data_IF_383245238219
#
_entry.id   IF_383245238219
#
_cell.length_a   1.000
_cell.length_b   1.000
_cell.length_c   1.000
_cell.angle_alpha   90.00
_cell.angle_beta   90.00
_cell.angle_gamma   90.00
#
_symmetry.space_group_name_H-M   'P 1'
#
loop_
_entity.id
_entity.type
_entity.pdbx_description
1 polymer ?
#
# COMPACT_ATOMS: atom_id res chain seq x y z
N UNK A 1 17.06 47.18 -11.78
CA UNK A 1 17.79 46.69 -10.58
C UNK A 1 17.38 45.95 -9.46
N UNK A 2 15.97 46.51 -9.17
CA UNK A 2 15.66 46.14 -7.50
C UNK A 2 14.98 44.60 -7.40
N UNK A 3 15.37 43.71 -8.86
CA UNK A 3 15.00 42.30 -8.52
C UNK A 3 15.89 41.23 -7.67
N UNK A 4 17.52 41.78 -8.02
CA UNK A 4 18.85 41.22 -7.78
C UNK A 4 18.74 41.51 -6.22
N UNK A 5 18.60 42.17 -5.50
CA UNK A 5 18.68 42.41 -4.14
C UNK A 5 17.93 41.20 -3.59
N UNK A 6 16.84 40.48 -3.77
CA UNK A 6 15.55 39.34 -3.51
C UNK A 6 16.08 38.18 -3.74
N UNK A 7 17.03 38.14 -5.02
CA UNK A 7 17.49 37.10 -5.43
C UNK A 7 18.94 36.73 -5.01
N UNK A 8 19.64 37.50 -4.64
CA UNK A 8 20.75 37.39 -3.44
C UNK A 8 20.56 37.41 -2.45
N UNK A 9 19.75 37.73 -1.66
CA UNK A 9 18.99 36.94 -0.17
C UNK A 9 18.34 35.98 -0.47
N UNK A 10 17.41 35.43 -1.33
CA UNK A 10 17.20 33.95 -1.09
C UNK A 10 18.18 33.14 -1.70
N UNK A 11 19.33 33.17 -2.15
CA UNK A 11 20.73 32.57 -2.34
C UNK A 11 21.34 32.12 -1.46
N UNK A 12 20.99 33.40 -0.62
CA UNK A 12 22.10 33.43 0.34
C UNK A 12 21.38 32.09 1.65
N UNK A 13 19.92 32.68 1.70
CA UNK A 13 19.09 31.41 2.33
C UNK A 13 18.94 30.33 2.16
N UNK A 14 19.02 29.98 1.20
CA UNK A 14 19.34 28.90 0.38
C UNK A 14 20.08 28.21 0.47
N UNK A 15 21.21 28.28 0.36
CA UNK A 15 22.59 28.10 0.34
C UNK A 15 22.79 27.19 1.82
N UNK A 16 22.15 27.23 2.43
CA UNK A 16 21.85 26.75 4.21
C UNK A 16 21.01 25.45 4.11
N UNK A 17 20.19 25.41 2.94
CA UNK A 17 19.30 24.99 2.75
C UNK A 17 19.47 23.32 2.37
N UNK A 18 19.81 22.12 2.84
CA UNK A 18 20.32 21.00 2.18
C UNK A 18 19.71 20.29 1.23
N UNK A 19 18.21 20.22 1.31
CA UNK A 19 17.52 19.39 0.65
C UNK A 19 16.66 20.38 -0.40
N UNK A 20 17.25 19.84 -2.09
CA UNK A 20 17.08 20.40 -3.46
C UNK A 20 15.24 20.21 -3.29
N UNK A 21 14.77 19.61 -2.83
CA UNK A 21 13.40 19.67 -2.71
C UNK A 21 12.65 20.67 -2.12
N UNK A 22 12.82 20.80 -0.73
CA UNK A 22 12.95 22.07 0.00
C UNK A 22 13.35 23.61 -0.47
N UNK A 23 14.79 23.01 -1.30
CA UNK A 23 14.95 24.57 -1.71
C UNK A 23 13.92 24.93 -2.37
N UNK A 24 13.68 24.20 -3.41
CA UNK A 24 12.28 24.77 -4.30
C UNK A 24 11.47 25.28 -3.88
N UNK A 25 11.02 24.72 -2.93
CA UNK A 25 9.70 24.91 -2.02
C UNK A 25 10.11 26.57 -1.35
N UNK A 26 10.86 26.43 -0.47
CA UNK A 26 11.42 27.57 0.37
C UNK A 26 11.51 28.85 -0.53
N UNK A 27 12.46 28.86 -1.94
CA UNK A 27 12.60 29.66 -2.30
C UNK A 27 11.32 30.82 -3.02
N UNK A 28 10.27 29.24 -3.49
CA UNK A 28 9.00 30.15 -4.00
C UNK A 28 8.13 30.52 -2.82
N UNK A 29 8.09 30.29 -1.71
CA UNK A 29 7.48 30.72 -0.70
C UNK A 29 7.59 31.95 -0.21
N UNK A 30 9.10 32.48 -0.06
CA UNK A 30 10.11 33.38 0.31
C UNK A 30 10.09 34.68 -0.48
N UNK A 31 10.16 33.94 -1.69
CA UNK A 31 10.06 34.77 -2.97
C UNK A 31 8.62 35.97 -2.94
N UNK A 32 7.86 35.01 -2.97
CA UNK A 32 5.77 35.37 -2.61
C UNK A 32 5.91 36.64 -1.40
N UNK A 33 6.54 36.26 -0.16
CA UNK A 33 6.44 36.69 1.31
C UNK A 33 7.13 38.26 0.72
N UNK A 34 8.59 38.47 -0.26
CA UNK A 34 9.35 39.26 -0.05
C UNK A 34 8.47 40.58 -0.85
N UNK A 35 7.95 39.66 -2.09
CA UNK A 35 6.94 40.87 -3.24
C UNK A 35 5.74 41.41 -1.82
N UNK A 36 5.01 40.91 -1.53
CA UNK A 36 4.10 40.83 -0.44
C UNK A 36 3.89 42.19 0.45
N UNK A 37 5.51 41.84 0.82
CA UNK A 37 6.00 42.69 2.20
C UNK A 37 6.40 44.25 1.46
N UNK A 38 6.95 43.93 -0.28
CA UNK A 38 7.62 45.04 -0.60
C UNK A 38 6.29 45.84 -1.22
N UNK A 39 5.24 45.23 -1.90
CA UNK A 39 3.97 45.81 -2.30
C UNK A 39 3.24 46.52 -0.86
N UNK A 40 3.49 46.07 0.21
CA UNK A 40 3.21 46.77 1.56
C UNK A 40 3.79 47.81 1.51
N UNK A 41 4.65 48.09 1.71
CA UNK A 41 6.10 48.88 1.91
C UNK A 41 5.16 50.07 0.64
N UNK A 42 5.50 49.86 -0.17
CA UNK A 42 5.25 50.77 -1.14
C UNK A 42 3.66 51.67 -1.38
N UNK A 43 2.74 50.85 -1.27
CA UNK A 43 1.48 51.31 -0.47
C UNK A 43 1.33 52.29 0.65
N UNK A 44 3.03 52.35 1.46
CA UNK A 44 3.04 53.64 2.62
C UNK A 44 3.62 54.87 2.15
N UNK A 45 4.11 54.45 0.72
CA UNK A 45 4.50 55.94 0.25
C UNK A 45 6.03 55.51 -0.04
N UNK A 46 6.54 54.31 -0.07
CA UNK A 46 8.21 54.28 0.21
C UNK A 46 8.16 53.67 -1.62
N UNK A 47 9.56 54.27 -1.81
CA UNK A 47 9.72 54.11 -3.45
C UNK A 47 10.54 51.93 -3.34
N UNK A 48 9.89 51.87 -4.54
CA UNK A 48 10.32 50.28 -4.79
C UNK A 48 11.61 49.88 -4.26
N UNK A 49 12.43 51.10 -4.47
CA UNK A 49 13.66 50.10 -4.45
C UNK A 49 13.65 50.42 -2.22
N UNK A 50 13.51 51.16 -2.01
CA UNK A 50 13.84 51.03 -0.22
C UNK A 50 12.46 50.25 -0.45
N UNK A 51 11.60 49.76 -0.49
CA UNK A 51 10.77 48.86 -0.26
C UNK A 51 11.34 47.74 -0.19
N UNK A 52 11.36 47.35 -0.62
CA UNK A 52 12.15 46.04 -0.86
C UNK A 52 13.35 45.63 -0.41
N UNK A 53 14.52 47.05 0.20
CA UNK A 53 15.24 46.66 1.10
C UNK A 53 14.52 46.56 2.56
N UNK A 54 13.31 46.96 2.79
CA UNK A 54 12.71 46.97 3.84
C UNK A 54 12.30 45.95 3.97
N UNK A 55 11.60 45.00 3.13
CA UNK A 55 11.24 43.76 2.82
C UNK A 55 12.17 43.04 3.37
N UNK A 56 13.29 43.17 2.94
CA UNK A 56 14.61 42.16 3.25
C UNK A 56 14.92 41.94 4.93
N UNK A 57 15.23 43.43 5.51
CA UNK A 57 15.24 43.74 6.75
C UNK A 57 13.98 43.43 7.71
N UNK A 58 12.80 43.28 7.32
CA UNK A 58 11.81 42.51 7.95
C UNK A 58 12.05 41.33 8.33
N UNK A 59 12.94 40.57 7.38
CA UNK A 59 12.77 38.60 7.15
C UNK A 59 14.03 38.32 7.91
N UNK A 60 14.81 39.25 8.32
CA UNK A 60 16.11 39.21 9.21
C UNK A 60 17.39 38.68 8.80
N UNK A 61 18.20 38.05 9.48
CA UNK A 61 19.47 37.73 8.58
C UNK A 61 19.45 35.97 8.02
N UNK A 62 19.46 36.16 6.84
CA UNK A 62 19.24 35.09 5.86
C UNK A 62 20.39 33.86 6.40
N UNK A 63 21.08 33.77 7.20
CA UNK A 63 21.51 32.79 7.53
C UNK A 63 21.18 31.79 8.21
N UNK A 64 21.16 33.10 9.61
CA UNK A 64 20.04 32.44 10.67
C UNK A 64 18.86 31.99 9.86
N UNK A 65 17.61 32.55 9.64
CA UNK A 65 16.36 32.11 8.33
C UNK A 65 16.87 30.43 8.21
N UNK A 66 18.33 30.42 7.08
CA UNK A 66 18.06 29.53 6.31
C UNK A 66 18.45 28.16 6.88
N UNK A 67 19.72 28.13 8.36
CA UNK A 67 19.48 27.40 9.34
C UNK A 67 18.15 26.97 10.10
N UNK A 68 17.06 27.95 10.11
CA UNK A 68 16.48 27.24 10.73
C UNK A 68 15.42 26.68 10.20
N UNK A 69 15.01 27.38 8.64
CA UNK A 69 14.38 26.31 7.72
C UNK A 69 15.21 25.32 7.32
N UNK A 70 15.99 24.83 7.10
CA UNK A 70 16.64 23.31 6.97
C UNK A 70 16.61 22.18 8.03
N UNK A 71 16.69 22.95 9.23
CA UNK A 71 15.76 22.34 10.32
C UNK A 71 14.69 21.88 10.42
N UNK A 72 13.62 23.14 9.81
CA UNK A 72 11.96 22.14 9.68
C UNK A 72 11.73 21.47 8.74
N UNK A 73 12.65 21.54 7.48
CA UNK A 73 12.02 21.18 5.90
C UNK A 73 13.40 19.98 5.47
N UNK A 74 14.14 19.57 6.87
CA UNK A 74 14.69 18.30 6.64
C UNK A 74 13.88 17.17 6.64
N UNK A 75 14.56 15.95 5.19
CA UNK A 75 14.15 14.98 5.06
C UNK A 75 14.34 13.95 6.07
N UNK A 76 12.74 13.34 7.04
CA UNK A 76 13.13 12.20 7.80
C UNK A 76 12.49 10.65 7.39
N UNK A 77 13.65 9.92 7.40
CA UNK A 77 13.12 8.40 7.01
C UNK A 77 12.51 8.11 8.62
N UNK A 78 11.50 6.93 8.36
CA UNK A 78 10.71 6.06 9.39
C UNK A 78 11.77 4.83 9.45
N UNK A 79 12.96 4.98 10.29
CA UNK A 79 14.09 3.89 10.22
C UNK A 79 13.17 2.66 10.79
N UNK A 80 12.40 2.94 11.99
CA UNK A 80 12.00 1.54 12.73
C UNK A 80 11.35 0.71 11.75
N UNK A 81 10.27 1.39 10.87
CA UNK A 81 9.44 0.73 9.60
C UNK A 81 10.25 0.10 8.62
N UNK A 82 11.54 0.52 8.14
CA UNK A 82 12.60 0.10 7.86
C UNK A 82 13.22 -0.90 8.38
N UNK A 83 13.59 -0.73 9.50
CA UNK A 83 14.03 -1.83 10.34
C UNK A 83 13.11 -3.22 10.24
N UNK A 84 12.11 -2.99 10.59
CA UNK A 84 10.94 -3.94 10.15
C UNK A 84 10.90 -5.01 9.19
N UNK A 85 11.01 -3.44 8.08
CA UNK A 85 11.05 -4.62 6.57
C UNK A 85 11.84 -5.24 6.40
N UNK A 86 13.28 -5.21 6.54
CA UNK A 86 14.57 -5.69 6.62
C UNK A 86 14.42 -7.40 7.36
N UNK A 87 13.52 -7.26 8.75
CA UNK A 87 13.68 -8.28 9.21
C UNK A 87 12.16 -9.29 8.97
N UNK A 88 11.38 -9.04 8.13
CA UNK A 88 10.67 -9.51 7.74
C UNK A 88 10.71 -10.02 6.03
N UNK A 89 11.67 -9.25 6.19
CA UNK A 89 12.31 -9.77 4.37
C UNK A 89 13.41 -10.76 4.62
N UNK A 90 14.15 -10.80 5.66
CA UNK A 90 15.51 -12.09 5.72
C UNK A 90 14.61 -12.93 6.10
N UNK A 91 13.25 -12.99 7.12
CA UNK A 91 12.04 -14.15 7.22
C UNK A 91 11.99 -15.05 6.45
N UNK A 92 11.10 -14.23 4.87
CA UNK A 92 10.72 -14.50 3.62
C UNK A 92 11.01 -15.49 3.25
N UNK A 93 12.57 -15.92 3.40
CA UNK A 93 13.59 -17.33 2.69
C UNK A 93 13.14 -18.41 3.24
N UNK A 94 12.30 -18.37 4.82
CA UNK A 94 12.19 -19.58 5.89
C UNK A 94 11.15 -20.69 5.39
N UNK A 95 10.32 -20.18 4.71
CA UNK A 95 8.98 -21.04 3.60
C UNK A 95 9.77 -21.84 2.36
N UNK A 96 11.21 -21.35 2.19
CA UNK A 96 11.56 -21.85 0.72
C UNK A 96 12.36 -22.79 1.43
N UNK A 97 12.49 -23.00 2.68
CA UNK A 97 13.64 -24.04 2.79
C UNK A 97 13.19 -25.31 2.92
N UNK A 98 12.33 -25.80 3.22
CA UNK A 98 11.91 -27.06 3.87
C UNK A 98 10.64 -27.64 2.80
N UNK A 99 9.71 -26.63 2.36
CA UNK A 99 8.82 -27.26 1.52
C UNK A 99 8.87 -27.30 0.36
N UNK A 100 10.18 -27.24 -0.83
CA UNK A 100 10.02 -27.38 -2.12
C UNK A 100 10.39 -28.54 -2.34
N UNK A 101 11.54 -28.95 -1.87
CA UNK A 101 12.50 -30.26 -2.60
C UNK A 101 11.78 -30.74 -2.89
N UNK A 102 10.56 -31.59 -1.84
CA UNK A 102 9.99 -33.07 -2.74
C UNK A 102 8.80 -32.94 -3.79
N UNK A 103 7.90 -31.75 -3.74
CA UNK A 103 6.64 -31.15 -4.34
C UNK A 103 7.47 -31.04 -5.72
N UNK A 104 8.30 -30.13 -6.21
CA UNK A 104 8.60 -29.72 -7.12
C UNK A 104 9.80 -30.21 -7.94
N UNK A 105 10.61 -31.27 -7.10
CA UNK A 105 11.69 -31.68 -7.47
C UNK A 105 13.01 -31.20 -8.08
N UNK A 106 13.01 -29.53 -7.84
CA UNK A 106 13.83 -28.75 -8.08
C UNK A 106 14.86 -28.05 -6.89
N UNK A 107 15.95 -27.88 -7.21
CA UNK A 107 17.22 -27.47 -5.72
C UNK A 107 16.09 -26.47 -4.99
N UNK A 108 16.33 -26.69 -3.93
CA UNK A 108 16.13 -25.45 -3.11
C UNK A 108 16.60 -24.31 -3.62
N UNK A 109 18.26 -24.52 -4.35
CA UNK A 109 18.65 -23.00 -4.65
C UNK A 109 18.16 -22.26 -5.86
N UNK A 110 16.76 -23.08 -6.65
CA UNK A 110 16.45 -22.34 -7.29
C UNK A 110 15.22 -21.41 -6.77
N UNK A 111 14.76 -21.74 -5.73
CA UNK A 111 13.67 -21.01 -5.33
C UNK A 111 14.43 -19.65 -4.25
N UNK A 112 15.38 -19.72 -3.80
CA UNK A 112 16.48 -19.49 -3.17
C UNK A 112 16.93 -17.84 -3.67
N UNK A 113 17.45 -18.40 -5.08
CA UNK A 113 17.89 -17.51 -6.30
C UNK A 113 16.84 -16.81 -6.92
N UNK A 114 15.58 -17.28 -6.91
CA UNK A 114 14.68 -16.43 -7.49
C UNK A 114 13.89 -15.50 -6.66
N UNK A 115 13.58 -15.63 -4.96
CA UNK A 115 13.46 -15.04 -4.10
C UNK A 115 14.35 -13.68 -3.68
N UNK A 116 15.30 -14.15 -3.89
CA UNK A 116 16.49 -13.26 -3.89
C UNK A 116 16.95 -11.98 -4.97
N UNK A 117 16.53 -12.36 -6.00
CA UNK A 117 15.72 -11.18 -7.40
C UNK A 117 14.67 -10.92 -7.17
N UNK A 118 13.61 -11.64 -6.98
CA UNK A 118 12.38 -10.12 -6.43
C UNK A 118 12.58 -9.24 -5.02
N UNK A 119 13.05 -10.05 -4.09
CA UNK A 119 13.17 -9.24 -3.08
C UNK A 119 14.32 -7.81 -3.71
N UNK A 120 15.45 -8.50 -4.52
CA UNK A 120 16.33 -7.04 -4.72
C UNK A 120 15.65 -5.98 -6.20
N UNK A 121 14.29 -6.38 -6.64
CA UNK A 121 13.38 -5.73 -7.57
C UNK A 121 12.47 -4.77 -6.07
N UNK A 122 12.12 -5.88 -5.55
CA UNK A 122 11.06 -4.92 -4.51
C UNK A 122 12.22 -3.50 -3.78
N UNK A 123 13.05 -3.97 -3.64
CA UNK A 123 14.13 -2.93 -2.80
C UNK A 123 14.22 -1.70 -3.94
N UNK A 124 14.67 -2.07 -4.94
CA UNK A 124 14.69 -0.82 -6.18
C UNK A 124 13.59 -0.23 -6.16
N UNK A 125 12.22 -1.13 -6.26
CA UNK A 125 10.72 -0.07 -6.29
C UNK A 125 10.99 0.73 -5.15
N UNK A 126 11.45 0.24 -3.81
CA UNK A 126 11.09 1.14 -2.02
C UNK A 126 12.07 2.21 -2.73
N UNK A 127 13.17 2.06 -2.81
CA UNK A 127 13.80 3.29 -3.15
C UNK A 127 13.68 4.50 -4.40
N UNK A 128 12.71 3.71 -5.26
CA UNK A 128 12.79 4.64 -6.35
C UNK A 128 11.59 5.55 -6.04
N UNK A 129 10.39 5.19 -5.25
CA UNK A 129 9.13 5.49 -4.71
C UNK A 129 9.35 6.62 -3.59
N UNK A 130 10.20 6.13 -3.26
CA UNK A 130 10.59 7.34 -2.22
C UNK A 130 11.38 8.11 -2.44
N UNK A 131 12.10 8.34 -3.37
CA UNK A 131 12.66 9.16 -4.10
C UNK A 131 11.62 10.17 -5.09
N UNK A 132 10.69 9.52 -6.07
CA UNK A 132 9.70 10.17 -6.66
C UNK A 132 8.40 10.77 -5.88
N UNK A 133 8.46 11.50 -6.26
CA UNK A 133 7.63 12.87 -5.72
C UNK A 133 6.31 12.18 -5.68
N UNK A 134 5.72 11.69 -5.00
CA UNK A 134 3.97 10.81 -4.63
C UNK A 134 2.92 12.28 -5.25
N UNK A 135 3.17 13.30 -5.06
CA UNK A 135 1.98 14.41 -4.80
C UNK A 135 1.77 14.34 -6.65
N UNK A 136 2.63 14.12 -7.59
CA UNK A 136 2.83 14.01 -9.24
C UNK A 136 1.56 12.76 -9.43
N UNK A 137 1.71 11.97 -8.91
CA UNK A 137 0.85 10.72 -8.92
C UNK A 137 -1.31 11.47 -8.83
N UNK A 138 -1.44 12.47 -7.80
CA UNK A 138 -3.04 13.36 -8.05
C UNK A 138 -3.23 13.04 -9.37
N UNK A 139 -2.56 13.88 -10.07
CA UNK A 139 -3.37 14.55 -11.47
C UNK A 139 -3.81 13.13 -13.07
N UNK A 140 -3.02 11.88 -12.34
CA UNK A 140 -2.92 11.10 -13.54
C UNK A 140 -4.21 9.80 -12.89
N UNK A 141 -5.42 10.20 -12.14
CA UNK A 141 -6.29 9.27 -11.70
C UNK A 141 -6.73 8.24 -12.96
N UNK A 142 -7.08 9.15 -13.48
CA UNK A 142 -7.70 8.67 -15.27
C UNK A 142 -7.43 7.65 -16.04
N UNK A 143 -5.90 7.93 -16.09
CA UNK A 143 -4.87 7.38 -16.58
C UNK A 143 -4.87 6.42 -15.82
N UNK A 144 -4.38 6.32 -14.48
CA UNK A 144 -4.06 4.88 -14.01
C UNK A 144 -5.62 3.55 -13.81
N UNK A 145 -6.50 4.97 -13.76
CA UNK A 145 -7.86 3.76 -13.89
C UNK A 145 -8.09 2.88 -15.20
N UNK A 146 -8.06 3.74 -16.35
CA UNK A 146 -8.28 3.40 -17.81
C UNK A 146 -7.12 1.97 -18.10
N UNK A 147 -5.66 2.53 -17.66
CA UNK A 147 -4.78 1.35 -17.66
C UNK A 147 -5.12 0.26 -17.24
N UNK A 148 -5.47 0.22 -16.17
CA UNK A 148 -6.20 -0.88 -14.61
C UNK A 148 -7.55 -1.90 -15.68
N UNK A 149 -8.15 -0.90 -15.88
CA UNK A 149 -9.20 -1.57 -16.97
C UNK A 149 -8.95 -1.78 -18.10
N UNK A 150 -7.86 -1.43 -18.90
CA UNK A 150 -7.25 -2.16 -20.25
C UNK A 150 -6.63 -3.53 -19.69
N UNK A 151 -5.55 -3.51 -18.80
CA UNK A 151 -4.97 -4.48 -18.68
C UNK A 151 -6.34 -5.92 -18.06
N UNK A 152 -7.46 -5.34 -17.35
CA UNK A 152 -7.99 -6.70 -17.26
C UNK A 152 -8.77 -7.13 -17.70
N UNK A 153 -9.34 -6.12 -18.76
CA UNK A 153 -9.95 -6.45 -20.44
C UNK A 153 -8.71 -7.77 -21.13
N UNK A 154 -7.39 -6.91 -21.54
CA UNK A 154 -6.76 -7.62 -22.20
C UNK A 154 -6.45 -8.96 -21.34
N UNK A 155 -6.26 -8.82 -20.05
CA UNK A 155 -6.11 -10.25 -19.61
C UNK A 155 -7.06 -11.20 -19.58
N UNK A 156 -8.53 -11.34 -20.06
CA UNK A 156 -9.21 -11.56 -20.48
C UNK A 156 -9.47 -12.55 -21.84
N UNK A 157 -9.00 -11.69 -22.45
CA UNK A 157 -9.06 -12.27 -23.87
C UNK A 157 -7.78 -13.10 -24.19
N UNK A 158 -6.41 -12.72 -23.43
CA UNK A 158 -5.33 -13.02 -23.79
C UNK A 158 -4.73 -13.92 -22.68
N UNK A 159 -5.28 -14.10 -21.48
CA UNK A 159 -4.78 -14.73 -20.12
C UNK A 159 -5.03 -16.48 -20.49
N UNK A 160 -4.00 -16.62 -19.96
CA UNK A 160 -4.44 -18.74 -19.72
C UNK A 160 -4.16 -18.64 -17.95
N UNK A 161 -5.07 -19.71 -18.01
CA UNK A 161 -5.91 -20.19 -16.65
C UNK A 161 -4.54 -21.23 -16.35
N UNK A 162 -4.18 -20.65 -14.84
CA UNK A 162 -3.51 -22.22 -14.39
C UNK A 162 -3.53 -22.46 -12.93
N UNK A 163 -3.84 -23.50 -12.20
CA UNK A 163 -4.11 -23.44 -10.88
C UNK A 163 -5.47 -23.27 -11.03
N UNK A 164 -6.33 -23.24 -11.83
CA UNK A 164 -7.87 -22.93 -11.81
C UNK A 164 -8.32 -21.49 -11.48
N UNK A 165 -7.52 -20.66 -11.24
CA UNK A 165 -8.17 -19.32 -10.80
C UNK A 165 -7.00 -17.87 -11.23
N UNK A 166 -5.69 -18.76 -11.62
CA UNK A 166 -4.43 -17.50 -12.08
C UNK A 166 -5.10 -17.08 -13.38
N UNK A 167 -4.96 -16.20 -13.85
CA UNK A 167 -4.70 -15.99 -15.07
C UNK A 167 -3.83 -15.20 -15.34
N UNK A 168 -2.85 -15.88 -16.28
CA UNK A 168 -1.40 -15.56 -16.50
C UNK A 168 -1.31 -15.10 -17.63
N UNK A 169 -0.12 -14.25 -17.92
CA UNK A 169 -0.03 -13.31 -19.28
C UNK A 169 1.38 -13.82 -19.55
N UNK A 170 1.66 -14.69 -20.80
CA UNK A 170 2.80 -15.20 -21.10
C UNK A 170 3.52 -13.90 -21.62
N UNK A 171 4.81 -13.54 -21.71
CA UNK A 171 5.62 -12.65 -21.98
C UNK A 171 6.94 -13.26 -23.27
N UNK A 172 6.89 -13.95 -23.99
CA UNK A 172 8.09 -14.82 -24.75
C UNK A 172 8.45 -16.11 -23.70
N UNK A 173 9.80 -15.71 -22.61
CA UNK A 173 10.09 -16.84 -21.93
C UNK A 173 9.17 -16.60 -20.31
N UNK A 174 8.73 -15.43 -19.89
CA UNK A 174 8.40 -15.58 -18.29
C UNK A 174 7.01 -15.25 -18.59
N UNK A 175 6.00 -15.68 -17.69
CA UNK A 175 4.44 -15.11 -17.16
C UNK A 175 4.57 -14.06 -15.99
N UNK A 176 3.66 -13.48 -15.83
CA UNK A 176 3.04 -12.36 -15.20
C UNK A 176 1.44 -12.18 -14.84
N UNK A 177 1.39 -12.64 -13.41
CA UNK A 177 -0.14 -12.29 -13.23
C UNK A 177 0.07 -10.52 -13.08
N UNK A 178 -1.24 -9.89 -14.10
CA UNK A 178 -1.25 -8.92 -14.22
C UNK A 178 -1.94 -7.92 -13.12
N UNK A 179 -2.52 -8.89 -12.35
CA UNK A 179 -3.77 -8.35 -11.50
C UNK A 179 -3.63 -7.67 -10.17
N UNK A 180 -2.46 -7.93 -9.82
CA UNK A 180 -1.66 -7.06 -8.30
C UNK A 180 -1.51 -5.79 -8.98
N UNK A 181 -1.26 -5.59 -10.05
CA UNK A 181 -0.98 -4.09 -10.69
C UNK A 181 -1.64 -3.53 -10.92
N UNK A 182 -2.97 -4.20 -11.46
CA UNK A 182 -4.19 -3.66 -11.36
C UNK A 182 -5.15 -2.91 -10.32
N UNK A 183 -4.83 -3.86 -9.46
CA UNK A 183 -5.06 -3.51 -8.09
C UNK A 183 -4.21 -1.90 -7.55
N UNK A 184 -3.06 -2.07 -7.50
CA UNK A 184 -2.06 -0.48 -7.35
C UNK A 184 -2.63 0.22 -8.14
N UNK A 185 -2.94 0.11 -9.47
CA UNK A 185 -2.93 1.26 -10.11
C UNK A 185 -4.74 1.73 -9.98
N UNK A 186 -5.46 0.68 -9.72
CA UNK A 186 -6.80 1.25 -9.05
C UNK A 186 -6.86 2.30 -7.81
N UNK A 187 -6.19 1.68 -6.37
CA UNK A 187 -5.61 2.35 -5.35
C UNK A 187 -4.71 3.51 -5.88
N UNK A 188 -4.03 4.16 -6.79
CA UNK A 188 -3.58 5.19 -6.90
C UNK A 188 -4.93 5.98 -8.04
N UNK A 189 -5.37 6.02 -8.46
CA UNK A 189 -6.55 6.20 -9.11
C UNK A 189 -7.43 6.36 -8.10
N UNK A 190 -8.01 5.57 -7.01
CA UNK A 190 -9.00 5.73 -5.57
C UNK A 190 -8.51 6.76 -5.62
N UNK A 191 -7.10 7.25 -4.45
CA UNK A 191 -6.20 8.38 -3.81
C UNK A 191 -6.88 9.73 -4.54
N UNK A 192 -6.61 9.39 -5.64
CA UNK A 192 -7.07 10.80 -6.14
C UNK A 192 -8.37 11.12 -5.82
N UNK A 193 -9.29 10.50 -6.66
CA UNK A 193 -10.22 10.12 -6.80
C UNK A 193 -11.26 10.92 -5.15
N UNK A 194 -10.65 10.27 -4.13
CA UNK A 194 -11.03 10.68 -2.83
C UNK A 194 -10.31 11.97 -2.50
N UNK A 195 -9.46 12.03 -2.90
CA UNK A 195 -8.83 13.38 -2.51
C UNK A 195 -9.85 14.55 -2.69
N UNK A 196 -10.28 14.45 -4.24
CA UNK A 196 -11.06 15.14 -4.69
C UNK A 196 -12.89 15.00 -4.87
N UNK A 197 -13.38 14.47 -3.89
CA UNK A 197 -14.10 13.89 -3.86
C UNK A 197 -15.62 15.00 -3.39
N UNK A 198 -14.87 16.20 -3.03
CA UNK A 198 -15.76 16.86 -3.09
C UNK A 198 -16.55 17.73 -4.36
N UNK A 199 -15.54 17.63 -5.84
CA UNK A 199 -16.09 17.68 -6.68
C UNK A 199 -17.23 16.84 -6.97
N UNK A 200 -18.13 15.74 -6.87
CA UNK A 200 -18.84 14.98 -7.16
C UNK A 200 -19.88 15.14 -5.95
N UNK A 201 -20.41 16.33 -5.94
CA UNK A 201 -21.05 16.96 -5.11
C UNK A 201 -22.72 17.02 -5.73
N UNK A 202 -22.81 16.70 -7.29
CA UNK A 202 -24.03 16.25 -7.60
C UNK A 202 -24.58 14.67 -7.65
N UNK A 203 -26.06 14.67 -7.60
CA UNK A 203 -26.06 12.70 -7.74
C UNK A 203 -25.66 12.21 -9.13
N UNK A 204 -25.61 12.81 -10.19
CA UNK A 204 -25.25 12.25 -11.25
C UNK A 204 -23.83 11.94 -11.19
N UNK A 205 -22.83 12.76 -10.72
CA UNK A 205 -21.43 12.94 -10.30
C UNK A 205 -20.86 11.37 -9.14
N UNK A 206 -22.23 11.24 -7.93
CA UNK A 206 -21.66 10.14 -6.99
C UNK A 206 -22.40 9.08 -7.62
N UNK A 207 -23.13 8.92 -8.60
CA UNK A 207 -24.12 7.67 -9.63
C UNK A 207 -22.50 6.84 -10.49
N UNK A 208 -21.47 8.29 -10.77
CA UNK A 208 -20.49 7.93 -11.52
C UNK A 208 -19.56 7.17 -10.76
N UNK A 209 -19.17 7.79 -9.16
CA UNK A 209 -18.48 6.88 -8.30
C UNK A 209 -18.90 5.70 -8.05
N UNK A 210 -20.11 5.18 -8.24
CA UNK A 210 -20.44 3.64 -8.44
C UNK A 210 -20.49 2.90 -9.28
N UNK A 211 -20.60 3.61 -10.60
CA UNK A 211 -19.79 2.74 -11.85
C UNK A 211 -18.87 2.49 -11.61
N UNK A 212 -17.98 3.88 -11.05
CA UNK A 212 -16.34 3.64 -11.41
C UNK A 212 -15.69 2.40 -9.93
N UNK A 213 -16.62 1.80 -8.96
CA UNK A 213 -16.36 1.14 -8.01
C UNK A 213 -16.82 -0.41 -8.58
N UNK A 214 -17.96 -0.47 -9.59
CA UNK A 214 -18.77 -1.82 -10.12
C UNK A 214 -18.05 -2.60 -11.09
N UNK A 215 -16.82 -1.99 -11.87
CA UNK A 215 -16.35 -1.83 -13.16
C UNK A 215 -15.00 -2.91 -12.73
N UNK A 216 -14.47 -2.27 -11.63
CA UNK A 216 -12.85 -3.51 -11.53
C UNK A 216 -13.59 -4.63 -10.88
N UNK A 217 -14.82 -5.06 -10.12
CA UNK A 217 -15.50 -5.68 -8.85
C UNK A 217 -15.73 -6.76 -10.11
N UNK A 218 -16.44 -6.26 -10.86
CA UNK A 218 -17.22 -7.27 -12.12
C UNK A 218 -16.03 -7.98 -13.56
N UNK A 219 -15.13 -7.11 -13.68
CA UNK A 219 -14.06 -7.91 -14.34
C UNK A 219 -13.16 -8.65 -13.60
N UNK A 220 -12.76 -8.77 -11.94
CA UNK A 220 -11.85 -9.69 -11.04
C UNK A 220 -13.32 -10.33 -10.86
N UNK A 221 -14.62 -10.42 -10.80
CA UNK A 221 -15.27 -11.38 -10.89
C UNK A 221 -15.34 -12.22 -12.17
N UNK A 222 -15.34 -11.59 -13.48
CA UNK A 222 -15.26 -12.82 -14.75
C UNK A 222 -13.78 -13.44 -14.55
N UNK A 223 -12.78 -12.93 -14.44
CA UNK A 223 -11.58 -13.11 -13.96
C UNK A 223 -11.55 -14.55 -12.73
N UNK A 224 -12.68 -15.01 -12.72
CA UNK A 224 -12.73 -15.48 -11.31
C UNK A 224 -11.80 -15.68 -10.19
N UNK A 225 -11.67 -14.15 -9.81
CA UNK A 225 -11.21 -14.12 -8.65
C UNK A 225 -11.75 -13.27 -7.70
N UNK A 226 -12.83 -13.61 -6.82
CA UNK A 226 -12.84 -13.07 -5.51
C UNK A 226 -12.47 -12.42 -4.69
N UNK A 227 -10.87 -12.53 -4.42
CA UNK A 227 -9.97 -12.05 -3.69
C UNK A 227 -9.56 -11.23 -4.01
N UNK A 228 -9.60 -10.29 -4.80
CA UNK A 228 -8.82 -9.20 -5.23
C UNK A 228 -10.27 -8.43 -5.16
N UNK A 229 -11.14 -8.43 -5.69
CA UNK A 229 -12.53 -7.95 -5.87
C UNK A 229 -12.58 -7.89 -4.09
N UNK A 230 -12.32 -8.57 -3.46
CA UNK A 230 -12.97 -8.03 -1.75
C UNK A 230 -12.13 -7.06 -1.15
N UNK A 231 -10.59 -7.02 -1.72
CA UNK A 231 -9.88 -6.35 -0.99
C UNK A 231 -10.06 -4.93 -1.83
N UNK A 232 -9.88 -5.07 -3.21
CA UNK A 232 -10.42 -3.65 -4.06
C UNK A 232 -11.36 -3.07 -3.34
N UNK A 233 -12.56 -3.34 -3.21
CA UNK A 233 -14.07 -2.51 -2.44
C UNK A 233 -13.58 -2.37 -1.24
N UNK A 234 -12.95 -2.95 -0.23
CA UNK A 234 -12.82 -2.48 1.15
C UNK A 234 -11.57 -1.80 1.06
N UNK A 235 -10.53 -1.32 0.20
CA UNK A 235 -9.47 -0.37 0.53
C UNK A 235 -10.29 0.57 -0.14
N UNK A 236 -10.82 0.49 -0.86
CA UNK A 236 -11.70 1.82 -1.47
C UNK A 236 -12.85 2.47 -0.42
N UNK A 237 -13.52 1.77 0.44
CA UNK A 237 -14.33 1.85 1.42
C UNK A 237 -13.49 2.36 2.44
N UNK A 238 -12.23 1.80 3.15
CA UNK A 238 -11.42 2.78 3.93
C UNK A 238 -11.03 4.02 3.48
N UNK A 239 -10.67 4.03 2.30
CA UNK A 239 -10.30 5.55 1.72
C UNK A 239 -11.13 6.82 1.70
N UNK A 240 -11.89 6.09 1.43
CA UNK A 240 -13.17 7.27 1.24
C UNK A 240 -13.59 7.79 2.63
N UNK A 241 -13.85 6.73 3.25
CA UNK A 241 -13.98 7.04 5.09
C UNK A 241 -12.94 7.94 6.21
N UNK A 242 -11.54 7.89 5.70
CA UNK A 242 -10.53 8.77 6.12
C UNK A 242 -9.97 10.26 4.95
N UNK A 243 -11.27 10.25 3.98
CA UNK A 243 -11.25 11.25 2.98
C UNK A 243 -11.37 12.90 3.82
N UNK A 244 -10.86 13.92 3.67
CA UNK A 244 -10.87 15.03 4.15
C UNK A 244 -12.23 15.76 3.59
N UNK A 245 -12.87 15.17 2.90
CA UNK A 245 -14.22 15.83 1.86
C UNK A 245 -15.71 16.29 2.96
N UNK A 246 -16.42 17.08 2.57
CA UNK A 246 -17.49 17.27 3.44
C UNK A 246 -17.94 16.34 3.54
N UNK A 247 -18.21 16.36 5.23
CA UNK A 247 -18.52 15.19 5.79
C UNK A 247 -20.17 14.57 5.24
N UNK A 248 -21.54 15.29 4.33
CA UNK A 248 -22.11 14.73 3.72
C UNK A 248 -22.08 14.10 2.66
N UNK A 249 -21.14 14.50 2.34
CA UNK A 249 -20.72 13.63 0.75
C UNK A 249 -20.18 12.63 1.27
N UNK A 250 -19.10 12.18 2.19
CA UNK A 250 -18.42 10.95 2.45
C UNK A 250 -19.11 10.53 3.30
N UNK A 251 -19.93 10.75 4.36
CA UNK A 251 -21.25 9.65 4.64
C UNK A 251 -21.94 9.33 3.39
N UNK A 252 -22.25 10.13 2.82
CA UNK A 252 -23.23 9.42 1.73
C UNK A 252 -22.69 8.44 0.37
N UNK A 253 -21.45 9.07 0.10
CA UNK A 253 -21.07 8.11 -0.74
C UNK A 253 -20.05 6.78 0.17
N UNK A 254 -19.93 6.81 1.11
CA UNK A 254 -19.33 5.80 1.77
C UNK A 254 -20.39 4.80 2.07
N UNK A 255 -21.44 5.62 3.13
CA UNK A 255 -22.40 4.41 3.04
C UNK A 255 -22.67 3.77 1.70
N UNK A 256 -23.22 4.10 0.52
CA UNK A 256 -23.41 3.34 -0.60
C UNK A 256 -22.22 2.43 -0.53
N UNK A 257 -20.96 2.90 -0.82
CA UNK A 257 -19.81 2.06 -1.21
C UNK A 257 -19.42 0.49 -0.35
N UNK A 258 -20.08 0.94 0.79
CA UNK A 258 -20.00 -0.13 2.28
C UNK A 258 -20.80 -0.82 2.11
N UNK A 259 -22.57 -0.11 1.78
CA UNK A 259 -23.39 -1.63 1.29
C UNK A 259 -23.27 -2.26 -0.01
N UNK A 260 -22.84 -1.56 -1.12
CA UNK A 260 -21.93 -2.29 -1.94
C UNK A 260 -21.37 -3.43 -1.94
N UNK A 261 -20.32 -3.43 -1.13
CA UNK A 261 -19.17 -3.84 -0.24
C UNK A 261 -19.84 -5.20 0.66
N UNK A 262 -20.72 -4.64 1.12
CA UNK A 262 -21.52 -6.19 1.85
C UNK A 262 -22.31 -6.70 0.89
N UNK A 263 -22.91 -6.19 -0.04
CA UNK A 263 -23.76 -7.57 -0.99
C UNK A 263 -22.74 -7.90 -1.76
N UNK A 264 -21.61 -7.63 -2.21
CA UNK A 264 -20.43 -8.48 -2.66
C UNK A 264 -19.82 -9.58 -2.01
N UNK A 265 -19.79 -9.25 -0.92
CA UNK A 265 -19.24 -10.01 0.14
C UNK A 265 -20.31 -11.25 0.49
N UNK A 266 -20.90 -10.84 0.90
CA UNK A 266 -21.92 -11.78 0.97
C UNK A 266 -22.34 -12.69 -0.12
N UNK A 267 -22.92 -12.31 -1.53
CA UNK A 267 -23.22 -13.04 -2.40
C UNK A 267 -21.97 -14.13 -2.76
N UNK A 268 -20.61 -14.16 -2.36
CA UNK A 268 -19.40 -14.45 -2.64
C UNK A 268 -19.81 -15.44 -1.40
N UNK A 269 -19.76 -15.33 -0.10
CA UNK A 269 -20.35 -16.24 1.01
C UNK A 269 -21.39 -17.40 0.71
N UNK A 270 -22.52 -16.98 0.38
CA UNK A 270 -23.15 -17.69 -0.14
C UNK A 270 -23.46 -18.49 -1.67
N UNK A 271 -22.29 -17.69 -2.71
CA UNK A 271 -21.92 -18.92 -3.29
C UNK A 271 -20.83 -20.13 -2.70
N UNK A 272 -19.99 -19.84 -1.94
CA UNK A 272 -18.58 -20.92 -1.51
C UNK A 272 -19.99 -21.62 -0.42
N UNK A 273 -21.16 -21.20 0.09
CA UNK A 273 -22.00 -22.15 0.65
C UNK A 273 -22.72 -23.39 -0.16
N UNK A 274 -23.39 -22.46 -1.63
CA UNK A 274 -24.10 -23.21 -2.33
C UNK A 274 -23.05 -24.71 -2.57
N UNK A 275 -22.28 -24.36 -2.63
CA UNK A 275 -21.19 -25.26 -3.87
C UNK A 275 -20.68 -26.42 -2.87
N UNK A 276 -20.98 -26.40 -1.40
CA UNK A 276 -20.39 -27.35 -0.10
C UNK A 276 -21.16 -27.90 0.54
N UNK A 277 -22.66 -26.99 0.98
CA UNK A 277 -23.89 -27.23 1.54
C UNK A 277 -23.46 -27.05 2.77
N UNK A 278 -22.20 -26.53 3.57
CA UNK A 278 -22.06 -26.20 4.69
C UNK A 278 -20.59 -24.87 4.54
N UNK A 279 -20.52 -24.33 5.37
CA UNK A 279 -19.47 -23.46 5.66
C UNK A 279 -18.33 -24.32 5.80
N UNK A 280 -17.23 -24.84 5.05
CA UNK A 280 -15.87 -25.51 5.08
C UNK A 280 -14.99 -25.52 6.50
N UNK A 281 -15.13 -24.33 6.76
CA UNK A 281 -14.22 -22.85 7.62
C UNK A 281 -15.14 -23.41 9.00
N UNK A 282 -16.25 -23.65 9.24
CA UNK A 282 -17.05 -24.04 10.44
C UNK A 282 -16.97 -25.37 10.52
N UNK A 283 -17.69 -26.52 9.55
CA UNK A 283 -17.62 -27.70 9.88
C UNK A 283 -17.08 -28.28 9.24
N UNK A 284 -15.41 -28.36 9.17
CA UNK A 284 -14.58 -29.27 7.88
C UNK A 284 -14.65 -30.61 8.64
N UNK A 285 -15.10 -31.20 9.26
CA UNK A 285 -15.45 -32.74 9.72
C UNK A 285 -16.44 -33.28 8.59
N UNK A 286 -17.48 -32.30 8.72
CA UNK A 286 -18.87 -32.96 7.49
C UNK A 286 -18.57 -32.35 5.86
N UNK A 287 -17.59 -31.96 5.61
CA UNK A 287 -17.41 -31.41 4.18
C UNK A 287 -15.99 -32.30 3.81
N UNK A 288 -16.61 -32.95 2.50
CA UNK A 288 -15.35 -33.73 1.89
C UNK A 288 -15.27 -33.29 0.81
N UNK A 289 -15.20 -31.95 0.60
CA UNK A 289 -14.78 -31.06 -0.74
C UNK A 289 -12.85 -30.61 0.07
N UNK A 290 -12.24 -30.19 -1.25
CA UNK A 290 -10.59 -29.82 -0.87
C UNK A 290 -10.80 -28.95 0.22
N UNK A 291 -11.58 -28.18 0.46
CA UNK A 291 -11.42 -26.80 1.38
C UNK A 291 -11.70 -27.50 2.83
N UNK A 292 -12.43 -28.50 2.85
CA UNK A 292 -13.01 -29.25 4.46
C UNK A 292 -11.50 -29.53 4.52
N UNK A 293 -10.99 -30.96 4.10
CA UNK A 293 -9.61 -31.48 4.20
C UNK A 293 -8.29 -30.42 4.63
N UNK A 294 -8.51 -29.41 3.53
CA UNK A 294 -7.30 -28.07 4.29
C UNK A 294 -7.28 -28.04 5.88
N UNK A 295 -8.77 -27.85 5.98
CA UNK A 295 -8.69 -27.28 7.37
C UNK A 295 -8.35 -28.27 8.05
N UNK A 296 -8.84 -29.95 8.10
CA UNK A 296 -8.38 -31.10 8.62
C UNK A 296 -6.68 -30.78 8.98
N UNK A 297 -6.19 -30.65 7.77
CA UNK A 297 -4.46 -30.58 7.56
C UNK A 297 -3.89 -29.42 8.58
N UNK A 298 -5.04 -28.40 8.54
CA UNK A 298 -4.19 -26.63 9.43
C UNK A 298 -4.34 -27.51 10.97
N UNK A 299 -5.95 -28.68 11.50
CA UNK A 299 -5.92 -28.79 12.50
C UNK A 299 -4.93 -29.31 13.48
N UNK A 300 -4.45 -30.54 12.14
CA UNK A 300 -3.53 -31.43 12.75
C UNK A 300 -2.04 -30.95 12.67
N UNK A 301 -1.91 -29.88 11.78
CA UNK A 301 -0.47 -28.97 12.10
C UNK A 301 0.03 -28.39 13.40
N UNK A 302 -1.54 -27.55 13.69
CA UNK A 302 -1.46 -27.28 14.66
C UNK A 302 -1.59 -27.49 16.29
N UNK A 303 -2.28 -29.01 16.06
CA UNK A 303 -2.14 -29.52 17.27
C UNK A 303 -0.48 -30.31 17.23
N UNK A 304 -0.23 -30.60 16.38
CA UNK A 304 1.18 -31.06 16.59
C UNK A 304 2.92 -30.51 16.51
N UNK A 305 2.51 -28.68 16.26
CA UNK A 305 3.45 -27.54 16.37
C UNK A 305 4.26 -27.62 17.47
N UNK A 306 3.86 -27.79 18.80
CA UNK A 306 3.99 -27.30 20.03
C UNK A 306 4.51 -25.79 20.27
N UNK A 307 5.27 -25.72 21.50
CA UNK A 307 5.63 -24.24 21.25
C UNK A 307 7.10 -24.41 20.44
N UNK A 308 7.77 -24.79 20.31
CA UNK A 308 9.28 -25.08 19.85
C UNK A 308 9.38 -25.47 18.41
N UNK A 309 8.46 -25.96 17.73
CA UNK A 309 8.49 -27.05 16.44
C UNK A 309 8.89 -28.11 16.67
N UNK A 310 8.69 -28.83 15.18
CA UNK A 310 9.52 -29.99 15.27
C UNK A 310 10.37 -30.16 14.46
N UNK A 311 10.73 -29.45 14.02
CA UNK A 311 12.33 -29.12 12.99
C UNK A 311 11.73 -28.33 11.61
N UNK A 312 12.81 -28.76 10.42
CA UNK A 312 12.39 -28.54 8.80
C UNK A 312 12.44 -29.69 8.28
N UNK A 313 12.30 -31.11 9.19
CA UNK A 313 11.50 -32.34 8.64
C UNK A 313 11.02 -32.26 7.29
N UNK A 314 10.84 -33.60 6.55
CA UNK A 314 9.91 -33.81 5.65
C UNK A 314 8.55 -34.50 6.27
N UNK A 315 7.66 -33.90 7.10
CA UNK A 315 6.66 -34.88 7.11
C UNK A 315 5.84 -34.71 6.30
N UNK A 316 5.37 -35.90 5.87
CA UNK A 316 3.66 -36.27 5.14
C UNK A 316 2.65 -34.95 5.71
N UNK A 317 2.37 -34.67 6.91
CA UNK A 317 1.23 -33.66 7.02
C UNK A 317 2.30 -31.87 6.14
N UNK A 318 3.31 -31.37 6.18
CA UNK A 318 3.64 -30.28 5.66
C UNK A 318 3.53 -31.31 3.86
N UNK A 319 3.87 -31.65 3.20
CA UNK A 319 3.95 -32.15 2.27
C UNK A 319 2.73 -32.09 1.52
N UNK A 320 1.94 -32.60 2.37
CA UNK A 320 0.28 -32.68 2.02
C UNK A 320 -0.40 -31.01 1.87
N UNK A 321 0.24 -30.32 2.59
CA UNK A 321 -0.46 -28.72 2.94
C UNK A 321 -0.62 -28.43 1.32
N UNK A 322 -1.51 -27.80 0.16
CA UNK A 322 -1.07 -26.95 -0.61
C UNK A 322 -0.82 -25.80 -0.21
N UNK A 323 0.11 -25.02 -1.09
CA UNK A 323 0.53 -23.35 -1.14
C UNK A 323 1.00 -23.25 0.38
N UNK A 324 2.01 -24.03 1.10
CA UNK A 324 2.50 -24.41 1.96
C UNK A 324 4.01 -23.29 2.02
N UNK A 325 4.12 -22.63 0.72
CA UNK A 325 5.22 -21.76 0.27
C UNK A 325 4.49 -20.49 -0.23
N UNK A 326 4.14 -20.40 -0.53
CA UNK A 326 2.66 -19.01 -0.88
C UNK A 326 1.67 -18.70 0.40
N UNK A 327 0.33 -18.92 -0.30
CA UNK A 327 -0.29 -18.19 0.95
C UNK A 327 -0.93 -19.43 2.22
N UNK A 328 -0.05 -20.68 2.41
CA UNK A 328 0.16 -21.64 3.36
C UNK A 328 1.07 -21.36 4.17
N UNK A 329 1.85 -20.27 4.10
CA UNK A 329 3.81 -20.18 4.25
C UNK A 329 3.50 -20.23 6.40
N UNK A 330 2.03 -19.68 6.57
CA UNK A 330 2.30 -19.77 8.59
C UNK A 330 2.54 -20.89 9.30
N UNK A 331 1.32 -21.66 8.58
CA UNK A 331 1.06 -23.31 9.05
C UNK A 331 2.31 -24.03 9.54
N UNK A 332 2.99 -23.73 7.99
CA UNK A 332 4.04 -24.52 7.73
C UNK A 332 5.54 -23.71 8.78
N UNK A 333 5.77 -22.73 9.27
CA UNK A 333 6.45 -21.99 10.27
C UNK A 333 6.50 -22.21 11.23
N UNK A 334 4.62 -22.17 11.48
CA UNK A 334 4.31 -22.51 13.40
C UNK A 334 4.69 -24.17 13.44
N UNK A 335 4.66 -25.66 12.31
CA UNK A 335 4.86 -26.58 12.81
C UNK A 335 6.22 -26.81 12.60
N UNK A 336 7.46 -25.81 11.59
CA UNK A 336 8.86 -26.02 11.85
C UNK A 336 9.41 -25.51 12.89
N UNK A 337 8.85 -24.44 13.55
CA UNK A 337 10.07 -23.67 14.65
C UNK A 337 8.74 -22.85 15.82
N UNK A 338 7.50 -23.63 15.86
CA UNK A 338 6.73 -23.78 16.59
C UNK A 338 5.76 -22.45 16.90
N UNK A 339 4.31 -22.51 18.08
CA UNK A 339 4.29 -21.33 18.51
C UNK A 339 4.63 -20.01 18.68
N UNK A 340 5.91 -20.12 19.37
CA UNK A 340 6.10 -19.22 20.15
C UNK A 340 6.82 -18.33 18.64
N UNK A 341 7.21 -18.99 17.63
CA UNK A 341 7.61 -18.13 16.43
C UNK A 341 6.53 -17.65 15.06
N UNK A 342 5.26 -18.38 15.52
CA UNK A 342 4.04 -17.46 14.91
C UNK A 342 3.71 -16.89 15.65
N UNK A 343 3.72 -16.69 16.97
CA UNK A 343 3.56 -15.25 17.69
C UNK A 343 4.35 -14.46 17.65
N UNK A 344 5.83 -14.44 17.54
CA UNK A 344 6.76 -13.17 17.11
C UNK A 344 6.45 -12.86 15.75
N UNK A 345 5.99 -13.77 15.10
CA UNK A 345 6.06 -13.34 13.46
C UNK A 345 4.63 -12.58 13.21
N UNK A 346 3.53 -12.91 14.06
CA UNK A 346 2.04 -12.11 13.91
C UNK A 346 2.39 -11.19 14.83
N UNK A 347 3.25 -10.80 15.67
CA UNK A 347 3.33 -9.48 16.07
C UNK A 347 4.08 -8.64 15.44
N UNK A 348 5.34 -9.18 14.47
CA UNK A 348 6.08 -8.46 13.78
C UNK A 348 5.43 -7.95 12.55
N UNK A 349 4.28 -8.57 12.25
CA UNK A 349 3.50 -8.02 10.82
C UNK A 349 2.54 -7.15 11.37
N UNK A 350 2.16 -7.58 12.62
CA UNK A 350 0.75 -6.19 12.97
C UNK A 350 1.57 -4.39 13.50
N UNK A 351 2.72 -4.85 13.90
CA UNK A 351 3.28 -3.84 14.36
C UNK A 351 4.29 -3.15 13.02
N UNK A 352 4.44 -3.86 12.08
CA UNK A 352 4.75 -3.26 10.79
C UNK A 352 3.24 -2.57 9.93
N UNK A 353 2.24 -3.23 10.32
CA UNK A 353 1.04 -2.28 9.78
C UNK A 353 0.68 -1.10 10.63
N UNK A 354 0.77 -1.45 12.17
CA UNK A 354 0.33 -0.57 13.00
C UNK A 354 1.28 0.68 12.80
N UNK A 355 2.33 0.58 12.58
CA UNK A 355 3.45 1.99 12.09
C UNK A 355 3.08 2.57 10.48
N UNK A 356 2.62 1.68 10.20
CA UNK A 356 2.12 2.73 8.34
C UNK A 356 0.11 3.54 8.76
N UNK A 357 -0.40 2.32 9.63
CA UNK A 357 -1.43 3.34 9.99
C UNK A 357 -1.02 4.39 10.71
N UNK A 358 -0.42 4.17 11.77
CA UNK A 358 0.04 5.78 12.28
C UNK A 358 0.76 6.59 11.78
N UNK A 359 1.98 6.65 10.70
CA UNK A 359 2.01 6.94 9.96
C UNK A 359 1.13 7.90 8.68
N UNK A 360 -0.12 7.36 8.31
CA UNK A 360 -1.33 7.73 7.48
C UNK A 360 -2.10 8.69 8.62
N UNK A 361 -2.35 8.21 9.90
CA UNK A 361 -3.34 8.86 10.73
C UNK A 361 -2.54 10.71 11.22
N UNK A 362 -0.98 10.72 11.25
CA UNK A 362 -0.20 12.02 11.81
C UNK A 362 0.43 12.86 10.32
N UNK A 363 -0.44 12.05 9.00
CA UNK A 363 -0.22 12.81 8.16
C UNK A 363 -1.58 14.16 7.66
N UNK A 364 -0.76 15.20 7.69
CA UNK A 364 -1.69 16.78 7.43
C UNK A 364 -2.30 16.45 6.10
N UNK A 365 -1.25 16.55 5.14
CA UNK A 365 -2.00 16.73 3.49
C UNK A 365 -2.51 15.29 3.30
N UNK A 366 -3.35 15.97 2.51
CA UNK A 366 -4.93 14.91 2.25
C UNK A 366 -4.86 13.90 1.16
N UNK A 367 -4.21 14.06 0.13
CA UNK A 367 -3.81 12.74 -0.62
C UNK A 367 -2.53 12.12 -0.39
N UNK A 368 -1.82 12.52 0.44
CA UNK A 368 -0.50 11.45 1.12
C UNK A 368 -1.27 10.96 2.09
N UNK A 369 -2.05 11.32 2.74
CA UNK A 369 -2.93 10.63 3.84
C UNK A 369 -3.65 9.34 3.24
N UNK A 370 -4.61 9.83 2.57
CA UNK A 370 -5.15 8.70 1.78
C UNK A 370 -4.61 7.52 1.33
N UNK A 371 -3.42 8.07 0.80
CA UNK A 371 -2.36 7.13 0.20
C UNK A 371 -2.33 6.20 1.21
N UNK A 372 -1.16 6.62 2.40
CA UNK A 372 -1.10 5.75 3.74
C UNK A 372 -1.83 5.18 3.88
N UNK A 373 -3.25 5.71 3.91
CA UNK A 373 -4.51 4.67 5.06
C UNK A 373 -4.85 3.64 3.52
N UNK A 374 -4.52 3.94 2.59
CA UNK A 374 -5.52 2.63 1.85
C UNK A 374 -4.33 1.25 1.37
N UNK A 375 -2.63 1.96 1.28
CA UNK A 375 -1.68 1.39 1.41
C UNK A 375 -2.01 0.64 2.99
N UNK A 376 -1.94 0.89 4.10
CA UNK A 376 -2.20 0.59 4.90
C UNK A 376 -3.44 -0.76 5.33
N UNK A 377 -4.29 -0.56 4.21
CA UNK A 377 -5.48 -1.46 4.37
C UNK A 377 -5.14 -2.71 3.62
N UNK A 378 -4.20 -2.22 2.36
CA UNK A 378 -3.69 -3.46 1.23
C UNK A 378 -2.99 -4.06 2.00
N UNK A 379 -1.98 -3.84 3.33
CA UNK A 379 -1.35 -4.87 3.82
C UNK A 379 -2.02 -5.33 4.96
N UNK A 380 -3.29 -4.22 5.48
CA UNK A 380 -3.75 -5.17 6.94
C UNK A 380 -4.93 -6.51 6.58
N UNK A 381 -5.76 -6.00 5.10
CA UNK A 381 -6.42 -6.76 4.81
C UNK A 381 -6.24 -8.37 5.15
N UNK A 382 -5.24 -8.67 3.86
CA UNK A 382 -4.60 -9.98 3.65
C UNK A 382 -4.03 -10.38 4.62
N UNK A 383 -3.27 -9.95 5.57
CA UNK A 383 -2.63 -10.41 6.83
C UNK A 383 -3.20 -10.93 7.11
N UNK A 384 -4.67 -9.90 7.64
CA UNK A 384 -5.76 -10.60 8.68
C UNK A 384 -6.77 -11.67 7.97
N UNK A 385 -6.67 -11.67 7.07
CA UNK A 385 -7.28 -12.68 6.45
C UNK A 385 -6.93 -13.41 6.48
N UNK A 386 -5.52 -14.10 6.15
CA UNK A 386 -4.63 -14.52 6.00
C UNK A 386 -4.44 -15.94 7.38
N UNK A 387 -4.48 -15.02 8.16
CA UNK A 387 -4.18 -15.00 10.08
C UNK A 387 -5.91 -16.14 10.52
N UNK A 388 -6.69 -15.55 9.87
CA UNK A 388 -7.89 -15.69 10.16
C UNK A 388 -8.33 -17.22 9.48
N UNK A 389 -7.80 -17.10 8.19
CA UNK A 389 -8.44 -18.35 7.33
C UNK A 389 -7.47 -20.07 8.10
N UNK A 390 -6.55 -19.32 8.40
CA UNK A 390 -5.31 -20.48 8.99
C UNK A 390 -5.95 -20.97 10.29
N UNK A 391 -6.73 -20.01 10.71
CA UNK A 391 -7.28 -20.56 12.08
C UNK A 391 -9.01 -21.29 11.99
N UNK A 392 -9.55 -20.84 10.93
CA UNK A 392 -10.89 -22.18 10.35
C UNK A 392 -11.85 -20.40 10.59
N UNK A 393 -11.56 -19.24 11.06
CA UNK A 393 -12.75 -18.34 11.10
C UNK A 393 -13.13 -17.74 10.00
N UNK A 394 -12.40 -17.48 9.12
CA UNK A 394 -12.83 -16.94 7.68
C UNK A 394 -12.37 -18.10 6.43
N UNK A 395 -13.42 -18.45 5.25
CA UNK A 395 -12.57 -19.12 3.89
C UNK A 395 -11.71 -19.15 3.41
N UNK A 396 -11.19 -20.16 2.96
CA UNK A 396 -9.59 -20.10 2.30
C UNK A 396 -10.05 -19.16 0.85
N UNK A 397 -8.98 -17.97 0.92
CA UNK A 397 -8.87 -17.74 -0.07
C UNK A 397 -7.14 -17.41 -0.73
N UNK A 398 -7.01 -16.58 -1.81
CA UNK A 398 -5.52 -16.09 -2.11
C UNK A 398 -5.35 -15.22 -1.30
N UNK A 399 -5.12 -14.94 -0.30
CA UNK A 399 -4.06 -13.80 0.15
C UNK A 399 -3.15 -14.63 0.61
N UNK A 400 -1.93 -13.89 0.87
CA UNK A 400 -0.96 -14.37 1.48
C UNK A 400 0.25 -12.95 2.20
N UNK A 401 0.39 -13.65 2.82
CA UNK A 401 1.14 -12.90 4.09
C UNK A 401 2.51 -11.57 3.39
N UNK A 402 2.32 -10.65 3.96
CA UNK A 402 3.46 -9.68 3.01
C UNK A 402 4.22 -9.58 3.43
N UNK A 403 5.18 -9.84 2.35
CA UNK A 403 6.96 -9.74 2.24
C UNK A 403 7.42 -11.32 2.87
N UNK A 404 6.33 -12.28 3.15
CA UNK A 404 6.42 -13.67 3.98
C UNK A 404 6.54 -14.59 3.18
N UNK A 405 5.15 -14.77 2.37
CA UNK A 405 4.65 -15.79 1.56
C UNK A 405 5.98 -15.17 0.04
N UNK A 406 6.13 -16.19 -0.57
CA UNK A 406 6.55 -16.62 -1.99
C UNK A 406 5.23 -16.22 -2.75
N UNK A 407 6.46 -14.91 -3.84
CA UNK A 407 5.21 -14.60 -4.47
C UNK A 407 5.65 -13.12 -5.20
N UNK A 408 6.34 -13.05 -7.03
CA UNK A 408 7.17 -11.72 -7.24
C UNK A 408 6.52 -10.43 -7.35
N UNK A 409 5.38 -11.22 -7.78
CA UNK A 409 4.06 -9.78 -8.64
C UNK A 409 3.45 -9.58 -6.79
N UNK A 410 3.06 -10.28 -5.76
CA UNK A 410 2.81 -9.56 -4.92
C UNK A 410 3.62 -9.13 -3.61
N UNK A 411 4.83 -9.05 -3.98
CA UNK A 411 6.04 -9.04 -3.03
C UNK A 411 6.11 -7.53 -3.46
N UNK A 412 6.25 -7.16 -5.09
CA UNK A 412 6.44 -6.09 -6.09
C UNK A 412 5.22 -4.90 -5.62
N UNK A 413 3.71 -5.63 -5.66
CA UNK A 413 3.01 -5.16 -4.88
C UNK A 413 3.24 -4.22 -3.56
N UNK A 414 2.87 -5.03 -2.53
CA UNK A 414 3.91 -4.46 -1.23
C UNK A 414 5.12 -3.62 -1.13
N UNK A 415 5.50 -3.40 -1.96
CA UNK A 415 7.32 -2.79 -2.03
C UNK A 415 6.58 -1.40 -2.49
N UNK A 416 5.54 -1.29 -3.53
CA UNK A 416 5.48 -0.34 -3.84
C UNK A 416 3.87 0.24 -2.86
N UNK A 417 3.64 -0.35 -2.05
CA UNK A 417 2.74 0.16 -1.05
C UNK A 417 3.83 1.30 0.20
N UNK A 418 4.78 0.23 0.44
CA UNK A 418 5.39 0.50 1.59
C UNK A 418 6.53 1.75 0.81
N UNK A 419 7.11 1.74 -0.36
CA UNK A 419 7.39 3.02 -1.10
C UNK A 419 6.67 4.12 -0.68
N UNK A 420 5.21 4.24 -1.15
CA UNK A 420 4.52 5.22 -1.17
C UNK A 420 4.82 5.90 0.19
N UNK A 421 4.31 5.18 1.29
CA UNK A 421 4.29 5.01 2.04
C UNK A 421 5.75 6.08 2.91
N UNK A 422 6.54 5.72 2.89
CA UNK A 422 7.71 6.14 2.91
C UNK A 422 8.12 7.34 2.00
N UNK A 423 7.63 7.49 1.05
CA UNK A 423 7.96 8.64 0.22
C UNK A 423 6.94 9.72 0.33
N UNK A 424 5.55 9.86 1.11
CA UNK A 424 4.73 10.49 2.00
C UNK A 424 5.69 10.87 3.61
N UNK A 425 6.03 9.92 4.01
CA UNK A 425 6.55 9.89 5.45
C UNK A 425 7.88 10.78 5.19
N UNK A 426 8.54 10.72 4.50
CA UNK A 426 9.41 11.55 3.94
C UNK A 426 9.46 13.02 3.96
N UNK A 427 7.97 13.57 3.64
CA UNK A 427 7.81 14.45 3.17
C UNK A 427 6.38 15.55 3.86
N UNK A 428 6.48 14.65 4.89
CA UNK A 428 5.58 15.15 6.01
C UNK A 428 5.56 16.59 6.66
N UNK A 429 6.71 16.82 6.98
CA UNK A 429 7.41 17.73 7.68
C UNK A 429 7.66 18.96 6.29
N UNK A 430 7.95 18.79 5.30
CA UNK A 430 8.06 19.70 4.28
C UNK A 430 6.94 20.55 3.76
N UNK A 431 5.71 19.80 4.04
CA UNK A 431 4.47 20.33 3.53
C UNK A 431 3.66 20.59 5.16
N UNK A 432 3.49 20.06 6.42
CA UNK A 432 3.12 20.80 7.30
C UNK A 432 3.46 22.19 7.82
N UNK A 433 4.41 22.66 7.08
CA UNK A 433 4.49 24.36 7.71
C UNK A 433 4.06 25.19 6.49
N UNK A 434 3.79 24.38 5.32
CA UNK A 434 3.41 25.36 4.09
C UNK A 434 1.96 25.47 4.38
N UNK A 435 1.26 24.04 4.97
CA UNK A 435 -0.49 24.34 5.17
C UNK A 435 -0.72 24.76 6.69
N UNK A 436 0.28 25.32 7.83
CA UNK A 436 -0.39 26.15 8.78
C UNK A 436 -0.10 27.46 8.60
N UNK A 437 0.25 28.25 7.19
CA UNK A 437 0.67 29.85 7.13
C UNK A 437 -0.58 29.97 5.68
N UNK A 438 -0.86 28.97 5.26
CA UNK A 438 -2.40 29.58 4.08
C UNK A 438 -3.19 29.00 4.71
N UNK A 439 -3.75 29.17 5.69
CA UNK A 439 -5.05 28.68 6.49
C UNK A 439 -5.05 29.61 7.68
#
# INVERSE_FOLDING_TARGET
>A
MSHSHFEEYLTKVTSKVKSKEAREMITKELHYHLNELSQSFQKRGFPEVEANDKAIQEMGDPSALGENLNRLHKPKMDWLLVGILCIVAALSFLPLIGGLYDILREPVSYFVKRQSFWLSLALLVIIALIVFDYRRLQHYWVYFYLVGVAILIYTYFAGYVQNDSITWIRFFTFSIDPRPLTLFLFFLAWASITNQINRFNTLFKQALLLVLFWIPILLYLILPNYTLSILYALSICVMVAFSQGLKRIVVRVGSLLFLSSVVLITTILLTFQNSTGAFPFLHPDLDSTREGHIYQILGNIFSQAGWFGNGLDHDSLIVSLPGNHTDMAFPYLVYSFGWLFGVILCVLLLMLIARVWKNGIKTKESFGRILIIGGATLLTVPTLWNLLMMLGIVPIIEFSLPFISYGGNMLLFNAAILGLALSVYRRKEIIATTVSRNG
#
